data_IF_847018292992
#
_entry.id   IF_847018292992
#
_cell.length_a   1.000
_cell.length_b   1.000
_cell.length_c   1.000
_cell.angle_alpha   90.00
_cell.angle_beta   90.00
_cell.angle_gamma   90.00
#
_symmetry.space_group_name_H-M   'P 1'
#
loop_
_entity.id
_entity.type
_entity.pdbx_description
1 polymer ?
#
# COMPACT_ATOMS: atom_id res chain seq x y z
N UNK A 1 29.33 14.15 -1.34
CA UNK A 1 28.42 13.20 -1.79
C UNK A 1 27.40 12.43 -1.12
N UNK A 2 26.73 12.80 -2.24
CA UNK A 2 24.89 12.52 -1.28
C UNK A 2 24.71 11.18 -1.33
N UNK A 3 24.68 10.74 0.02
CA UNK A 3 24.32 9.28 0.32
C UNK A 3 22.49 9.09 0.03
N UNK A 4 22.36 8.75 -0.96
CA UNK A 4 20.74 8.82 -1.46
C UNK A 4 19.98 7.43 -0.63
N UNK A 5 19.88 7.31 0.23
CA UNK A 5 18.85 6.73 0.80
C UNK A 5 17.47 6.25 -0.21
N UNK A 6 17.88 5.15 -0.63
CA UNK A 6 17.02 4.02 -1.49
C UNK A 6 15.44 4.36 -0.43
N UNK A 7 14.70 4.87 -0.36
CA UNK A 7 13.26 4.67 0.13
C UNK A 7 12.77 4.11 -1.29
N UNK A 8 12.21 2.42 -1.04
CA UNK A 8 11.53 2.09 -1.94
C UNK A 8 9.99 2.10 -1.49
N UNK A 9 9.54 3.30 -2.13
CA UNK A 9 7.95 3.31 -2.53
C UNK A 9 7.48 2.27 -3.39
N UNK A 10 6.82 1.33 -3.40
CA UNK A 10 6.22 0.76 -4.22
C UNK A 10 5.02 2.02 -4.92
N UNK A 11 5.38 1.89 -5.72
CA UNK A 11 3.52 2.49 -6.63
C UNK A 11 2.53 1.45 -7.63
N UNK A 12 1.79 0.77 -7.24
CA UNK A 12 1.18 0.01 -8.41
C UNK A 12 0.64 0.75 -9.10
N UNK A 13 0.95 0.85 -10.54
CA UNK A 13 0.26 1.81 -11.34
C UNK A 13 -0.12 0.63 -12.45
N UNK A 14 -1.52 0.34 -12.36
CA UNK A 14 -1.84 -0.84 -13.39
C UNK A 14 -2.33 -0.04 -14.46
N UNK A 15 -1.36 0.22 -15.88
CA UNK A 15 -1.86 0.41 -16.90
C UNK A 15 -2.67 -0.31 -17.84
N UNK A 16 -4.22 -0.65 -17.79
CA UNK A 16 -4.55 -1.43 -18.79
C UNK A 16 -4.31 -0.92 -20.23
N UNK A 17 -3.29 -1.52 -20.92
CA UNK A 17 -3.03 -1.46 -22.47
C UNK A 17 -4.01 -2.61 -22.84
N UNK A 18 -5.45 -2.15 -23.87
CA UNK A 18 -6.18 -2.58 -24.23
C UNK A 18 -5.64 -2.74 -26.31
N UNK A 19 -4.75 -3.50 -26.51
CA UNK A 19 -4.31 -3.87 -27.90
C UNK A 19 -5.68 -4.19 -28.62
N UNK A 20 -6.67 -3.28 -29.28
CA UNK A 20 -7.37 -3.97 -30.37
C UNK A 20 -7.01 -3.64 -31.66
N UNK A 21 -6.84 -4.47 -32.76
CA UNK A 21 -6.03 -3.95 -34.36
C UNK A 21 -7.74 -3.77 -34.38
N UNK A 22 -8.53 -3.24 -35.02
CA UNK A 22 -9.59 -3.38 -35.86
C UNK A 22 -9.68 -2.04 -36.53
N UNK A 23 -9.53 -1.34 -37.54
CA UNK A 23 -10.25 -0.74 -38.54
C UNK A 23 -11.58 -1.05 -39.01
N UNK A 24 -12.51 -0.46 -39.26
CA UNK A 24 -13.93 -0.16 -39.60
C UNK A 24 -14.06 0.45 -41.05
N UNK A 25 -14.49 0.20 -42.04
CA UNK A 25 -14.66 0.79 -43.41
C UNK A 25 -16.06 0.69 -43.15
N UNK A 26 -16.46 1.92 -43.41
CA UNK A 26 -17.77 2.50 -43.67
C UNK A 26 -18.81 1.82 -44.72
N UNK A 27 -19.54 1.36 -43.76
CA UNK A 27 -21.32 0.89 -44.56
C UNK A 27 -22.56 1.13 -43.63
N UNK A 28 -23.40 2.01 -43.85
CA UNK A 28 -24.77 2.65 -44.21
C UNK A 28 -25.63 2.07 -42.45
N UNK A 29 -26.43 3.41 -42.26
CA UNK A 29 -27.27 3.29 -41.14
C UNK A 29 -28.63 2.32 -41.71
N UNK A 30 -29.03 1.51 -40.80
CA UNK A 30 -30.39 1.25 -40.75
C UNK A 30 -31.04 0.39 -39.45
N UNK A 31 -30.23 0.43 -38.14
CA UNK A 31 -30.85 -0.52 -37.35
C UNK A 31 -30.72 -0.50 -36.08
N UNK A 32 -30.98 1.10 -35.58
CA UNK A 32 -30.43 1.55 -34.39
C UNK A 32 -31.02 1.23 -33.21
N UNK A 33 -32.15 0.17 -33.00
CA UNK A 33 -32.88 0.04 -31.36
C UNK A 33 -32.22 -1.53 -31.22
N UNK A 34 -32.39 -2.44 -31.74
CA UNK A 34 -32.11 -4.16 -31.57
C UNK A 34 -30.74 -4.19 -31.09
N UNK A 35 -29.85 -3.40 -32.02
CA UNK A 35 -28.33 -3.84 -31.72
C UNK A 35 -27.52 -2.94 -30.45
N UNK A 36 -28.35 -1.91 -29.71
CA UNK A 36 -27.68 -1.03 -28.70
C UNK A 36 -28.26 -1.87 -27.18
N UNK A 37 -29.57 -3.02 -27.70
CA UNK A 37 -29.75 -3.81 -26.22
C UNK A 37 -29.03 -5.06 -26.57
N UNK A 38 -28.58 -5.30 -27.37
CA UNK A 38 -28.03 -6.96 -27.39
C UNK A 38 -26.34 -6.50 -27.05
N UNK A 39 -25.96 -5.51 -27.33
CA UNK A 39 -24.68 -4.75 -26.88
C UNK A 39 -24.50 -4.46 -25.43
N UNK A 40 -25.36 -4.43 -24.91
CA UNK A 40 -25.78 -3.77 -23.39
C UNK A 40 -26.14 -5.42 -22.54
N UNK A 41 -26.37 -6.14 -23.66
CA UNK A 41 -26.93 -7.13 -22.83
C UNK A 41 -25.54 -8.69 -22.62
N UNK A 42 -25.00 -8.47 -23.77
CA UNK A 42 -23.14 -9.16 -23.98
C UNK A 42 -22.45 -8.33 -22.67
N UNK A 43 -22.19 -7.01 -23.17
CA UNK A 43 -21.86 -5.82 -22.25
C UNK A 43 -21.58 -6.45 -20.42
N UNK A 44 -23.21 -6.52 -20.07
CA UNK A 44 -23.30 -6.82 -18.56
C UNK A 44 -23.46 -8.47 -18.65
N UNK A 45 -23.49 -9.55 -19.84
CA UNK A 45 -23.00 -10.62 -19.92
C UNK A 45 -21.85 -11.19 -19.32
N UNK A 46 -20.54 -10.15 -20.20
CA UNK A 46 -19.07 -10.33 -20.03
C UNK A 46 -18.83 -9.97 -18.38
N UNK A 47 -19.30 -8.81 -17.96
CA UNK A 47 -19.05 -7.99 -16.66
C UNK A 47 -19.37 -9.18 -15.64
N UNK A 48 -20.62 -9.94 -15.78
CA UNK A 48 -20.82 -11.10 -14.66
C UNK A 48 -20.17 -12.21 -14.73
N UNK A 49 -19.89 -12.68 -16.03
CA UNK A 49 -19.00 -13.77 -16.17
C UNK A 49 -17.28 -13.34 -16.02
N UNK A 50 -17.07 -11.88 -15.72
CA UNK A 50 -15.54 -11.60 -14.92
C UNK A 50 -16.05 -11.70 -13.38
N UNK A 51 -16.86 -11.48 -12.56
CA UNK A 51 -17.60 -11.27 -11.46
C UNK A 51 -16.84 -12.48 -11.16
N UNK A 52 -17.61 -13.86 -11.58
CA UNK A 52 -18.07 -14.84 -11.18
C UNK A 52 -16.45 -15.82 -10.67
N UNK A 53 -15.82 -15.36 -11.86
CA UNK A 53 -14.39 -16.23 -11.54
C UNK A 53 -12.88 -15.00 -11.33
N UNK A 54 -13.09 -14.09 -10.39
CA UNK A 54 -11.99 -13.30 -9.52
C UNK A 54 -11.22 -13.76 -8.62
N UNK A 55 -12.07 -14.96 -7.76
CA UNK A 55 -12.03 -15.06 -6.01
C UNK A 55 -12.16 -16.52 -5.80
N UNK A 56 -10.30 -17.14 -6.37
CA UNK A 56 -10.76 -18.40 -5.96
C UNK A 56 -11.18 -18.86 -4.83
N UNK A 57 -12.26 -20.13 -5.19
CA UNK A 57 -12.56 -20.58 -3.73
C UNK A 57 -11.93 -21.56 -3.30
N UNK A 58 -11.00 -21.19 -2.43
CA UNK A 58 -10.12 -22.60 -2.46
C UNK A 58 -10.46 -23.55 -1.24
N UNK A 59 -11.44 -23.15 -0.54
CA UNK A 59 -12.03 -23.41 0.95
C UNK A 59 -11.00 -23.14 1.99
N UNK A 60 -10.40 -22.57 1.63
CA UNK A 60 -9.23 -22.36 2.69
C UNK A 60 -9.20 -20.83 3.34
N UNK A 61 -8.73 -20.90 4.69
CA UNK A 61 -8.68 -19.57 5.21
C UNK A 61 -7.54 -19.94 6.23
N UNK A 62 -6.85 -18.41 6.16
CA UNK A 62 -5.70 -18.35 7.03
C UNK A 62 -5.65 -17.53 7.58
N UNK A 63 -4.68 -17.57 9.08
CA UNK A 63 -4.46 -16.52 10.30
C UNK A 63 -3.60 -15.83 10.36
N UNK A 64 -4.06 -14.46 10.81
CA UNK A 64 -2.91 -13.46 10.74
C UNK A 64 -1.40 -14.02 10.91
N UNK A 65 -0.79 -14.50 11.58
CA UNK A 65 0.54 -15.19 11.57
C UNK A 65 1.13 -15.72 9.76
N UNK A 66 0.38 -16.45 9.22
CA UNK A 66 0.56 -16.70 7.78
C UNK A 66 0.66 -15.48 6.94
N UNK A 67 -0.29 -14.62 7.22
CA UNK A 67 0.17 -13.24 6.30
C UNK A 67 1.22 -12.37 7.29
N UNK A 68 1.75 -12.55 8.18
CA UNK A 68 2.51 -11.79 8.66
C UNK A 68 4.01 -12.52 8.48
N UNK A 69 3.86 -13.84 8.30
CA UNK A 69 5.28 -14.66 7.42
C UNK A 69 5.52 -14.21 5.90
N UNK A 70 4.38 -14.37 5.17
CA UNK A 70 4.17 -13.93 3.42
C UNK A 70 4.60 -12.10 3.89
N UNK A 71 4.45 -11.31 4.59
CA UNK A 71 5.01 -9.94 4.34
C UNK A 71 6.46 -10.04 4.99
N UNK A 72 6.95 -10.28 5.99
CA UNK A 72 8.65 -11.06 6.39
C UNK A 72 9.00 -11.34 5.16
N UNK A 73 8.99 -12.65 4.46
CA UNK A 73 9.22 -12.89 3.31
C UNK A 73 9.58 -11.69 2.08
N UNK A 74 8.42 -11.21 1.79
CA UNK A 74 8.55 -10.13 0.91
C UNK A 74 9.41 -9.02 1.31
N UNK A 75 9.53 -8.64 2.44
CA UNK A 75 10.59 -7.99 3.12
C UNK A 75 11.77 -8.01 3.01
N UNK A 76 12.22 -9.62 3.11
CA UNK A 76 13.39 -10.04 3.25
C UNK A 76 13.78 -10.10 1.97
N UNK A 77 13.27 -9.99 0.72
CA UNK A 77 13.23 -10.37 -0.96
C UNK A 77 13.80 -8.96 -1.02
N UNK A 78 12.73 -7.80 -0.90
CA UNK A 78 13.49 -6.81 -1.23
C UNK A 78 14.39 -6.01 -0.54
N UNK A 79 14.66 -6.61 0.96
CA UNK A 79 16.28 -5.64 1.49
C UNK A 79 17.24 -6.37 0.90
N UNK A 80 16.88 -7.69 0.43
CA UNK A 80 18.77 -8.36 0.02
C UNK A 80 18.80 -8.12 -1.40
N UNK A 81 18.08 -7.40 -2.00
CA UNK A 81 18.11 -7.14 -3.58
C UNK A 81 18.45 -5.50 -3.00
N UNK A 82 18.77 -4.70 -2.32
CA UNK A 82 19.28 -3.70 -2.66
C UNK A 82 20.83 -3.56 -2.01
N UNK A 83 21.64 -2.75 -2.38
CA UNK A 83 22.77 -2.44 -1.90
C UNK A 83 23.19 -0.89 -0.83
N UNK A 84 23.95 -0.38 -0.05
CA UNK A 84 24.23 0.25 0.85
C UNK A 84 22.85 0.33 1.74
N UNK A 85 22.67 1.42 2.02
CA UNK A 85 21.26 1.38 3.32
C UNK A 85 20.11 0.98 2.66
N UNK A 86 19.20 0.39 3.27
CA UNK A 86 17.82 0.10 2.79
C UNK A 86 17.05 -0.11 4.13
N UNK A 87 15.66 0.78 3.77
CA UNK A 87 14.39 0.60 4.59
C UNK A 87 13.52 0.67 3.54
N UNK A 88 12.36 -0.76 4.29
CA UNK A 88 11.11 -0.71 3.41
C UNK A 88 10.24 -0.65 4.34
N UNK A 89 9.20 -0.08 4.26
CA UNK A 89 7.80 -1.32 4.70
C UNK A 89 6.99 -2.59 4.08
N UNK A 90 7.40 -3.39 3.73
CA UNK A 90 7.32 -4.36 3.69
C UNK A 90 5.44 -4.48 3.38
N UNK A 91 4.70 -3.93 4.60
CA UNK A 91 3.22 -3.66 4.93
C UNK A 91 2.55 -3.16 4.32
N UNK A 92 3.28 -1.81 4.04
CA UNK A 92 3.02 -0.79 2.94
C UNK A 92 2.72 -0.77 1.60
N UNK A 93 4.14 -1.87 1.16
CA UNK A 93 3.78 -2.19 -0.66
C UNK A 93 2.86 -4.05 -0.14
N UNK A 94 2.84 -4.50 0.51
CA UNK A 94 1.80 -5.67 0.59
C UNK A 94 0.60 -5.06 0.68
N UNK A 95 0.19 -3.81 1.20
CA UNK A 95 -1.31 -3.32 1.27
C UNK A 95 -1.37 -2.57 -0.14
N UNK A 96 -0.72 -2.13 -0.86
CA UNK A 96 -1.36 -1.36 -1.76
C UNK A 96 -1.30 -2.20 -3.23
N UNK A 97 -0.67 -3.50 -3.00
CA UNK A 97 -0.34 -4.74 -4.16
C UNK A 97 -1.69 -5.37 -3.51
N UNK A 98 -1.70 -5.81 -1.95
CA UNK A 98 -3.38 -6.44 -1.71
C UNK A 98 -4.85 -5.97 -1.99
N UNK A 99 -4.39 -3.99 -2.53
CA UNK A 99 -5.41 -3.41 -3.17
C UNK A 99 -5.99 -4.01 -4.85
N UNK A 100 -4.61 -3.89 -5.42
CA UNK A 100 -4.40 -4.64 -6.71
C UNK A 100 -5.22 -6.14 -6.81
N UNK A 101 -5.10 -6.55 -6.24
CA UNK A 101 -5.15 -8.59 -5.65
C UNK A 101 -6.98 -8.77 -5.86
N UNK A 102 -7.24 -7.49 -4.77
CA UNK A 102 -8.52 -7.70 -4.86
C UNK A 102 -9.15 -7.56 -6.37
N UNK A 103 -8.83 -6.84 -6.78
CA UNK A 103 -9.19 -6.19 -8.32
C UNK A 103 -8.93 -7.23 -9.44
N UNK A 104 -7.80 -8.08 -8.95
CA UNK A 104 -7.31 -9.01 -10.09
C UNK A 104 -7.91 -10.39 -9.71
N UNK A 105 -7.80 -11.34 -11.26
CA UNK A 105 -8.64 -12.76 -11.42
C UNK A 105 -8.07 -13.77 -12.37
N UNK A 106 -8.17 -14.73 -11.90
CA UNK A 106 -7.17 -15.99 -12.58
C UNK A 106 -5.70 -15.89 -12.73
N UNK A 107 -5.14 -15.88 -13.45
CA UNK A 107 -3.68 -16.10 -13.47
C UNK A 107 -3.09 -14.51 -12.80
N UNK A 108 -3.52 -13.70 -13.32
CA UNK A 108 -3.11 -11.98 -12.53
C UNK A 108 -3.46 -12.30 -11.34
N UNK A 109 -4.29 -12.90 -10.80
CA UNK A 109 -4.45 -12.95 -9.69
C UNK A 109 -3.19 -13.98 -8.63
N UNK A 110 -2.69 -15.12 -9.40
CA UNK A 110 -2.42 -16.23 -8.98
C UNK A 110 -0.65 -15.62 -8.79
N UNK A 111 -0.45 -15.07 -9.87
CA UNK A 111 0.76 -14.59 -10.04
C UNK A 111 1.49 -13.13 -8.76
N UNK A 112 0.28 -12.40 -8.86
CA UNK A 112 0.73 -11.72 -7.80
C UNK A 112 0.56 -11.79 -6.61
N UNK A 113 -0.54 -12.98 -6.44
CA UNK A 113 -0.50 -13.61 -4.22
C UNK A 113 0.87 -14.32 -4.46
N UNK A 114 1.54 -15.14 -5.46
CA UNK A 114 2.74 -15.52 -5.21
C UNK A 114 3.97 -15.16 -4.92
N UNK A 115 3.81 -13.92 -5.98
CA UNK A 115 4.96 -12.77 -5.84
C UNK A 115 4.84 -11.66 -4.39
N UNK A 116 3.62 -12.08 -3.79
CA UNK A 116 3.42 -11.19 -2.34
C UNK A 116 3.60 -12.51 -1.42
N UNK A 117 4.35 -13.76 -1.71
CA UNK A 117 4.53 -14.74 -1.28
C UNK A 117 3.30 -15.26 0.41
N UNK A 118 2.13 -14.83 -0.50
CA UNK A 118 0.30 -15.49 0.08
C UNK A 118 -0.08 -16.15 -0.32
N UNK A 119 -0.27 -17.71 0.87
CA UNK A 119 -0.95 -18.26 0.37
C UNK A 119 -2.13 -18.57 -0.81
N UNK A 120 -2.49 -19.60 -1.08
CA UNK A 120 -3.93 -19.64 -1.57
C UNK A 120 -5.36 -19.50 -0.58
N UNK A 121 -5.60 -18.98 -0.44
CA UNK A 121 -6.83 -18.57 0.81
C UNK A 121 -7.84 -17.52 0.58
N UNK A 122 -8.98 -17.88 0.98
CA UNK A 122 -10.53 -17.32 0.57
C UNK A 122 -10.45 -15.84 1.12
N UNK A 123 -9.88 -15.83 2.52
CA UNK A 123 -9.92 -14.25 3.43
C UNK A 123 -8.60 -13.72 3.55
N UNK A 124 -7.84 -13.70 2.37
CA UNK A 124 -6.22 -12.67 2.41
C UNK A 124 -6.93 -11.30 3.19
N UNK A 125 -7.78 -10.83 2.62
CA UNK A 125 -7.77 -9.01 2.84
C UNK A 125 -8.34 -9.10 4.17
N UNK A 126 -9.00 -10.11 4.59
CA UNK A 126 -9.90 -9.96 5.85
C UNK A 126 -8.52 -10.52 6.95
N UNK A 127 -7.49 -11.24 6.60
CA UNK A 127 -6.09 -11.43 7.40
C UNK A 127 -5.26 -10.46 7.23
N UNK A 128 -5.10 -9.78 6.03
CA UNK A 128 -4.39 -8.26 6.47
C UNK A 128 -5.03 -7.30 7.04
N UNK A 129 -6.36 -7.15 6.97
CA UNK A 129 -7.34 -6.32 8.17
C UNK A 129 -7.13 -6.49 9.71
N UNK A 130 -7.19 -7.99 9.69
CA UNK A 130 -7.01 -8.18 11.49
C UNK A 130 -5.57 -7.67 11.79
N UNK A 131 -4.48 -8.10 11.05
CA UNK A 131 -3.12 -7.27 11.29
C UNK A 131 -3.03 -5.98 11.35
N UNK A 132 -3.70 -5.21 10.38
CA UNK A 132 -3.58 -3.57 10.07
C UNK A 132 -4.42 -3.36 12.00
N UNK A 133 -6.14 -3.95 12.33
CA UNK A 133 -6.30 -3.47 12.97
C UNK A 133 -5.79 -3.53 14.46
N UNK A 134 -4.91 -5.27 14.69
CA UNK A 134 -3.86 -5.17 16.31
C UNK A 134 -2.94 -4.41 16.00
N UNK A 135 -2.45 -3.59 14.55
CA UNK A 135 -1.02 -2.71 15.12
C UNK A 135 -1.71 -1.30 15.41
N UNK A 136 -3.20 -1.03 14.96
CA UNK A 136 -3.49 0.08 15.38
C UNK A 136 -3.49 -0.12 16.68
N UNK A 137 -4.50 -1.16 17.30
CA UNK A 137 -5.06 -1.41 18.69
C UNK A 137 -3.67 -1.48 19.37
N UNK A 138 -2.42 -1.89 19.17
CA UNK A 138 -1.36 -1.80 19.87
C UNK A 138 -1.18 -0.55 20.03
N UNK A 139 -0.77 0.29 19.03
CA UNK A 139 -0.37 1.65 19.43
C UNK A 139 -1.76 2.69 20.08
N UNK A 140 -2.61 2.43 20.29
CA UNK A 140 -3.60 2.98 21.10
C UNK A 140 -3.17 2.98 22.56
N UNK A 141 -3.15 1.03 22.87
CA UNK A 141 -2.82 0.91 24.08
C UNK A 141 -1.67 1.11 24.96
N UNK A 142 -1.00 1.58 23.47
CA UNK A 142 0.59 2.37 24.72
C UNK A 142 0.69 3.38 24.60
N UNK A 143 -0.13 4.09 24.07
CA UNK A 143 -0.71 5.89 24.68
C UNK A 143 -0.75 5.66 26.28
N UNK A 144 -1.96 4.80 26.55
CA UNK A 144 -2.47 4.99 27.99
C UNK A 144 -1.34 3.88 28.73
N UNK A 145 -1.26 4.46 30.06
CA UNK A 145 -0.79 3.82 30.88
C UNK A 145 -1.79 3.51 31.98
N UNK A 146 -2.11 2.07 32.37
CA UNK A 146 -2.94 2.46 33.47
C UNK A 146 -1.93 1.95 35.03
N UNK A 147 -2.70 2.48 36.41
CA UNK A 147 -2.26 1.92 37.44
C UNK A 147 -2.27 0.50 38.19
N UNK A 148 -2.48 0.31 38.94
CA UNK A 148 -2.97 -0.94 39.70
C UNK A 148 -4.42 -0.86 39.80
N UNK A 149 -5.33 0.54 40.33
CA UNK A 149 -6.09 0.64 40.54
C UNK A 149 -7.24 0.77 39.57
N UNK A 150 -6.73 0.65 38.20
CA UNK A 150 -6.74 1.21 37.03
C UNK A 150 -7.51 2.48 36.41
N UNK A 151 -6.45 3.51 36.78
CA UNK A 151 -7.27 4.68 36.82
C UNK A 151 -5.79 5.11 35.72
N UNK A 152 -5.56 5.91 34.27
CA UNK A 152 -4.95 6.35 33.86
C UNK A 152 -3.76 7.22 34.10
N UNK A 153 -2.25 6.81 34.44
CA UNK A 153 -1.24 7.29 35.20
C UNK A 153 -0.60 7.96 34.46
N UNK A 154 -0.06 7.86 33.58
CA UNK A 154 0.81 8.54 32.22
C UNK A 154 0.28 8.48 30.95
N UNK A 155 -0.42 9.99 30.70
CA UNK A 155 -0.29 10.12 29.27
C UNK A 155 0.88 10.14 28.62
N UNK A 156 1.27 9.08 27.51
CA UNK A 156 2.51 9.37 26.79
C UNK A 156 3.75 8.90 26.62
N UNK A 157 4.09 7.42 26.09
CA UNK A 157 5.04 7.78 25.04
C UNK A 157 3.95 8.22 23.53
N UNK A 158 4.19 9.22 23.11
CA UNK A 158 3.12 9.93 21.52
C UNK A 158 3.93 8.92 20.83
N UNK A 159 3.50 7.15 20.58
CA UNK A 159 3.13 5.84 19.39
C UNK A 159 2.30 6.72 18.61
N UNK A 160 2.56 7.03 17.81
CA UNK A 160 1.65 7.15 16.57
C UNK A 160 2.19 6.33 15.07
N UNK A 161 0.90 5.27 15.00
CA UNK A 161 0.74 4.50 14.14
C UNK A 161 -0.19 5.19 12.62
N UNK A 162 0.05 6.32 11.71
CA UNK A 162 -0.69 6.52 11.06
C UNK A 162 -0.77 5.49 9.52
N UNK A 163 -2.05 5.11 9.03
CA UNK A 163 -1.89 4.33 8.06
C UNK A 163 -3.14 4.64 7.46
N UNK A 164 -2.40 5.24 5.95
CA UNK A 164 -3.29 5.70 4.83
C UNK A 164 -3.23 4.79 3.70
N UNK A 165 -4.49 4.22 3.37
CA UNK A 165 -4.69 3.58 1.86
C UNK A 165 -5.89 4.83 1.31
N UNK A 166 -5.63 4.61 0.20
CA UNK A 166 -6.36 5.42 -0.80
C UNK A 166 -6.23 4.88 -2.56
N UNK A 167 -7.51 5.23 -2.92
CA UNK A 167 -7.55 5.49 -4.26
C UNK A 167 -7.82 6.49 -5.28
N UNK A 168 -7.36 6.38 -6.11
CA UNK A 168 -7.38 7.47 -7.04
C UNK A 168 -7.41 6.96 -8.16
N UNK A 169 -9.08 7.36 -8.46
CA UNK A 169 -9.92 6.96 -9.97
C UNK A 169 -9.84 8.06 -10.78
N UNK A 170 -9.67 7.92 -12.15
CA UNK A 170 -10.42 8.78 -12.80
C UNK A 170 -11.82 9.12 -12.95
N UNK A 171 -11.72 10.73 -12.94
CA UNK A 171 -13.48 10.91 -12.62
C UNK A 171 -14.36 10.82 -13.35
N UNK A 172 -13.93 10.13 -14.65
CA UNK A 172 -14.35 9.60 -16.34
C UNK A 172 -14.90 7.31 -15.80
N UNK A 173 -14.36 7.02 -15.03
CA UNK A 173 -14.27 5.93 -14.67
C UNK A 173 -15.14 5.46 -13.41
N UNK A 174 -15.92 4.42 -13.74
CA UNK A 174 -16.80 3.94 -12.62
C UNK A 174 -15.70 2.60 -12.05
N UNK A 175 -16.04 2.44 -10.73
CA UNK A 175 -15.56 1.04 -10.20
C UNK A 175 -16.56 -0.09 -9.94
N UNK A 176 -16.28 -1.15 -9.37
CA UNK A 176 -17.50 -2.11 -9.42
C UNK A 176 -17.96 -2.24 -8.07
N UNK A 177 -18.99 -2.63 -7.37
CA UNK A 177 -19.45 -1.95 -6.20
C UNK A 177 -18.92 -3.08 -5.04
N UNK A 178 -18.46 -4.63 -6.10
CA UNK A 178 -17.63 -5.48 -5.27
C UNK A 178 -16.53 -4.96 -4.36
N UNK A 179 -15.52 -4.28 -5.57
CA UNK A 179 -14.16 -4.06 -5.24
C UNK A 179 -14.26 -3.38 -4.02
N UNK A 180 -15.22 -1.58 -4.51
CA UNK A 180 -15.60 -0.55 -3.39
C UNK A 180 -15.72 -1.14 -2.26
N UNK A 181 -16.31 -2.42 -2.03
CA UNK A 181 -16.74 -3.23 -0.87
C UNK A 181 -15.51 -3.68 -0.09
N UNK A 182 -14.65 -4.30 -0.83
CA UNK A 182 -13.33 -5.11 -0.69
C UNK A 182 -12.38 -3.75 0.01
N UNK A 183 -12.40 -2.70 -0.75
CA UNK A 183 -11.42 -1.65 -0.86
C UNK A 183 -11.63 -0.57 1.04
N UNK A 184 -12.98 -0.97 1.20
CA UNK A 184 -13.40 0.00 2.25
C UNK A 184 -13.30 -0.91 3.29
N UNK A 185 -13.76 -2.20 3.40
CA UNK A 185 -14.10 -2.84 4.28
C UNK A 185 -12.78 -3.21 4.80
N UNK A 186 -11.91 -3.52 4.01
CA UNK A 186 -10.69 -4.21 4.42
C UNK A 186 -9.02 -3.59 4.24
N UNK A 187 -9.46 -2.23 3.69
CA UNK A 187 -8.22 -1.41 3.49
C UNK A 187 -8.87 -0.34 4.64
N UNK A 188 -10.23 -0.07 4.64
CA UNK A 188 -10.16 1.75 5.18
C UNK A 188 -9.84 2.53 3.47
N UNK A 189 -9.76 1.82 2.77
CA UNK A 189 -9.61 2.83 1.35
C UNK A 189 -10.47 3.59 0.69
N UNK A 190 -10.62 5.26 0.94
CA UNK A 190 -11.29 5.90 0.06
C UNK A 190 -11.05 5.74 -1.28
N UNK A 191 -12.32 6.03 -1.89
CA UNK A 191 -12.18 6.28 -3.55
C UNK A 191 -12.32 7.83 -3.59
N UNK A 192 -11.24 8.95 -3.88
CA UNK A 192 -10.57 9.72 -4.77
C UNK A 192 -10.86 9.86 -6.25
N UNK A 193 -12.40 10.94 -6.69
CA UNK A 193 -11.92 11.21 -8.19
C UNK A 193 -11.00 11.93 -8.65
N UNK A 194 -10.04 12.08 -9.81
CA UNK A 194 -9.15 12.39 -10.16
C UNK A 194 -8.82 12.86 -11.56
N UNK A 195 -8.62 13.76 -12.15
CA UNK A 195 -8.78 13.95 -13.71
C UNK A 195 -7.37 13.50 -14.20
N UNK A 196 -6.69 12.81 -14.24
CA UNK A 196 -5.97 11.87 -15.21
C UNK A 196 -5.58 12.47 -16.96
N UNK A 197 -6.96 12.37 -17.39
CA UNK A 197 -6.82 12.20 -18.93
C UNK A 197 -6.01 13.81 -19.20
N UNK A 198 -7.14 15.34 -18.26
CA UNK A 198 -6.78 16.48 -19.01
C UNK A 198 -5.52 16.71 -18.10
N UNK A 199 -5.57 16.45 -16.74
CA UNK A 199 -4.90 17.17 -15.56
C UNK A 199 -3.80 16.20 -14.82
N UNK A 200 -2.62 14.92 -15.75
CA UNK A 200 -2.81 14.49 -14.79
C UNK A 200 -1.61 14.98 -14.24
N UNK A 201 -0.69 16.04 -14.15
CA UNK A 201 0.32 16.70 -13.53
C UNK A 201 -0.52 17.66 -12.17
N UNK A 202 -1.58 17.84 -12.61
CA UNK A 202 -2.08 18.24 -10.82
C UNK A 202 -2.55 17.34 -10.08
N UNK A 203 -3.25 16.43 -10.51
CA UNK A 203 -3.82 14.84 -10.09
C UNK A 203 -2.33 14.32 -9.39
N UNK A 204 -1.45 14.42 -9.94
CA UNK A 204 0.05 13.93 -9.13
C UNK A 204 0.72 14.54 -8.39
N UNK A 205 0.33 15.41 -8.27
CA UNK A 205 0.48 17.01 -7.07
C UNK A 205 -0.36 16.94 -5.63
N UNK A 206 -1.57 16.55 -6.52
CA UNK A 206 -2.74 15.91 -5.38
C UNK A 206 -2.59 15.00 -4.70
N UNK A 207 -2.10 13.87 -5.00
CA UNK A 207 -1.10 12.61 -4.87
C UNK A 207 0.24 12.56 -3.86
N UNK A 208 1.00 13.75 -4.26
CA UNK A 208 2.13 13.85 -3.81
C UNK A 208 1.34 14.41 -2.14
N UNK A 209 1.09 15.48 -2.24
CA UNK A 209 0.54 16.53 -1.23
C UNK A 209 -0.31 15.99 0.15
N UNK A 210 -1.39 14.73 -0.50
CA UNK A 210 -2.05 13.62 0.55
C UNK A 210 -0.90 13.16 1.18
N UNK A 211 0.09 12.33 0.24
CA UNK A 211 1.28 11.24 1.30
C UNK A 211 2.17 11.93 1.84
N UNK A 212 2.56 13.33 1.53
CA UNK A 212 3.29 14.02 1.97
C UNK A 212 2.62 14.29 3.94
N UNK A 213 1.22 15.18 3.42
CA UNK A 213 -0.14 15.08 4.81
C UNK A 213 0.29 14.21 5.73
N UNK A 214 -0.09 12.86 4.91
CA UNK A 214 0.23 11.52 5.40
C UNK A 214 0.79 11.05 6.19
N UNK A 215 2.16 11.43 5.96
CA UNK A 215 4.03 11.28 6.52
C UNK A 215 4.24 12.30 7.07
N UNK A 216 3.35 13.33 7.80
CA UNK A 216 4.34 13.96 8.28
C UNK A 216 5.92 14.55 7.38
N UNK A 217 5.14 15.05 6.30
CA UNK A 217 6.52 15.94 5.23
C UNK A 217 7.54 14.87 5.26
N UNK A 218 7.80 13.45 5.06
CA UNK A 218 8.70 12.44 5.18
C UNK A 218 8.78 12.00 3.95
N UNK A 219 7.57 11.75 3.11
CA UNK A 219 7.43 11.25 2.00
C UNK A 219 6.84 12.24 1.34
N UNK A 220 7.40 13.22 0.43
CA UNK A 220 6.88 14.08 -0.48
C UNK A 220 6.66 13.90 -1.76
N UNK A 221 7.65 13.15 -2.77
CA UNK A 221 7.59 12.80 -4.07
C UNK A 221 7.47 11.66 -4.14
N UNK A 222 6.48 10.85 -3.82
CA UNK A 222 6.42 9.43 -4.35
C UNK A 222 6.26 9.09 -5.19
N UNK A 223 5.17 10.06 -6.39
CA UNK A 223 5.06 10.34 -7.83
C UNK A 223 6.00 11.40 -8.20
N UNK A 224 7.20 11.04 -8.65
CA UNK A 224 8.47 11.22 -9.61
C UNK A 224 7.53 12.38 -10.53
N UNK A 225 8.14 13.79 -11.18
CA UNK A 225 7.41 14.23 -12.24
C UNK A 225 7.92 13.73 -13.15
N UNK A 226 6.48 13.38 -14.26
CA UNK A 226 6.21 12.46 -15.64
C UNK A 226 6.36 10.99 -15.15
N UNK A 227 5.87 10.73 -14.20
CA UNK A 227 5.57 9.10 -13.15
C UNK A 227 3.96 9.05 -14.10
N UNK A 228 3.01 10.08 -13.97
CA UNK A 228 1.58 9.68 -14.51
C UNK A 228 1.76 10.49 -16.25
N UNK A 229 0.57 9.75 -16.94
CA UNK A 229 0.30 10.40 -17.99
C UNK A 229 -1.49 10.37 -17.87
N UNK A 230 -1.66 10.71 -19.51
CA UNK A 230 -3.13 11.01 -19.37
C UNK A 230 -4.06 9.22 -19.85
N UNK A 231 -3.03 8.53 -19.53
CA UNK A 231 -3.15 7.34 -19.63
C UNK A 231 -4.09 6.57 -18.59
N UNK A 232 -3.38 7.05 -17.09
CA UNK A 232 -3.88 6.73 -15.87
C UNK A 232 -5.04 6.44 -16.07
N UNK A 233 -5.67 5.65 -15.04
CA UNK A 233 -6.83 5.13 -15.12
C UNK A 233 -7.39 5.22 -13.26
N UNK A 234 -5.84 4.42 -12.82
CA UNK A 234 -6.16 4.12 -11.24
C UNK A 234 -4.54 4.03 -10.71
N UNK A 235 -4.65 4.77 -9.66
CA UNK A 235 -3.42 5.08 -8.43
C UNK A 235 -3.84 4.43 -7.19
N UNK A 236 -3.09 3.85 -6.36
CA UNK A 236 -3.75 3.43 -5.08
C UNK A 236 -2.05 3.16 -4.57
N UNK A 237 -2.58 4.16 -3.26
CA UNK A 237 -1.44 4.88 -2.49
C UNK A 237 -1.61 3.74 -1.21
N UNK A 238 -0.65 3.50 -0.46
CA UNK A 238 -0.39 2.92 1.05
C UNK A 238 0.68 4.20 1.58
N UNK A 239 0.26 4.79 2.73
CA UNK A 239 0.94 5.66 3.28
C UNK A 239 1.14 5.32 4.83
N UNK A 240 2.61 5.07 5.14
CA UNK A 240 2.53 4.50 6.52
C UNK A 240 3.49 4.99 7.68
N UNK A 241 3.15 6.15 8.53
CA UNK A 241 3.66 6.56 9.68
C UNK A 241 3.89 6.30 11.22
N UNK A 242 5.20 6.18 11.67
CA UNK A 242 5.65 5.84 12.50
C UNK A 242 6.43 6.63 13.20
N UNK A 243 5.94 7.15 14.14
CA UNK A 243 6.58 7.17 15.71
C UNK A 243 6.69 7.07 16.65
N UNK A 244 7.70 6.47 17.30
CA UNK A 244 7.80 6.48 18.86
C UNK A 244 8.66 6.63 19.56
N UNK A 245 8.88 7.55 20.70
CA UNK A 245 10.22 7.72 21.83
C UNK A 245 10.45 6.14 21.98
N UNK A 246 11.78 6.03 22.43
CA UNK A 246 11.84 4.93 23.45
C UNK A 246 11.44 4.68 24.67
N UNK A 247 10.96 3.16 25.06
CA UNK A 247 10.34 3.25 26.22
C UNK A 247 11.66 3.59 27.34
N UNK A 248 12.62 3.61 26.97
CA UNK A 248 14.22 3.98 27.72
C UNK A 248 15.16 4.63 27.10
N UNK A 249 14.83 6.20 27.04
CA UNK A 249 15.56 7.00 26.50
C UNK A 249 16.89 7.00 26.30
N UNK A 250 17.61 7.74 25.55
CA UNK A 250 19.29 7.47 25.84
C UNK A 250 19.28 9.47 26.01
N UNK A 251 20.36 9.74 27.28
CA UNK A 251 20.76 10.60 27.62
C UNK A 251 21.39 11.43 26.55
N UNK A 252 21.41 12.44 26.11
CA UNK A 252 21.31 13.70 24.41
C UNK A 252 22.85 13.65 25.34
N UNK A 253 23.40 14.13 26.72
CA UNK A 253 24.66 14.56 27.10
C UNK A 253 25.65 13.06 27.14
N UNK A 254 25.31 11.90 27.00
CA UNK A 254 26.05 10.81 26.56
C UNK A 254 26.48 10.64 25.23
N UNK A 255 26.24 11.59 24.02
CA UNK A 255 26.44 11.21 22.74
C UNK A 255 27.55 11.96 22.45
N UNK A 256 28.83 10.93 21.86
CA UNK A 256 29.68 11.38 21.89
C UNK A 256 30.41 10.72 20.02
N UNK A 257 30.97 12.01 19.18
CA UNK A 257 31.23 11.32 18.29
C UNK A 257 32.27 9.93 18.86
N UNK A 258 32.10 9.05 17.57
CA UNK A 258 32.69 7.57 17.24
C UNK A 258 32.70 7.07 15.69
N UNK A 259 33.51 6.13 16.04
CA UNK A 259 33.95 5.78 14.49
C UNK A 259 32.97 4.71 14.50
N UNK A 260 32.22 4.79 13.41
CA UNK A 260 31.49 3.60 12.67
C UNK A 260 32.21 3.23 11.04
N UNK A 261 32.26 1.45 11.55
CA UNK A 261 32.81 1.14 10.49
C UNK A 261 31.50 0.30 8.77
N UNK A 262 31.74 0.84 7.92
CA UNK A 262 31.21 0.58 7.16
C UNK A 262 32.15 0.16 5.95
N UNK A 263 31.56 -0.48 4.80
CA UNK A 263 31.63 -0.90 3.78
C UNK A 263 33.20 -0.56 2.83
N UNK A 264 32.78 0.70 2.88
CA UNK A 264 33.62 1.97 2.60
C UNK A 264 35.12 2.33 3.59
N UNK A 265 34.75 1.77 4.84
CA UNK A 265 35.68 2.25 5.96
C UNK A 265 35.09 2.76 6.58
N UNK A 266 35.89 3.32 7.69
CA UNK A 266 35.37 4.22 9.32
C UNK A 266 35.10 5.87 8.76
N UNK A 267 33.56 6.37 9.40
CA UNK A 267 33.41 7.31 9.42
C UNK A 267 32.85 8.03 10.75
N UNK A 268 32.98 9.25 11.47
CA UNK A 268 32.42 9.73 12.28
C UNK A 268 30.92 9.67 12.18
N UNK A 269 30.38 9.36 13.73
CA UNK A 269 28.87 9.98 13.80
C UNK A 269 28.92 9.92 15.02
N UNK A 270 27.61 10.69 15.49
CA UNK A 270 27.26 11.06 16.88
C UNK A 270 26.25 9.37 17.55
N UNK A 271 27.40 9.27 18.31
CA UNK A 271 27.32 7.54 18.48
C UNK A 271 26.19 8.05 20.18
N UNK A 272 25.50 7.20 20.12
CA UNK A 272 24.39 7.56 21.52
C UNK A 272 24.70 6.20 22.19
N UNK A 273 24.91 6.54 24.04
CA UNK A 273 25.64 5.29 24.60
C UNK A 273 24.15 5.49 25.84
N UNK A 274 23.90 3.95 26.30
CA UNK A 274 23.40 4.10 27.94
C UNK A 274 23.82 2.98 28.22
N UNK A 275 23.87 2.28 28.98
CA UNK A 275 23.91 1.20 30.05
C UNK A 275 22.83 0.51 30.53
N UNK A 276 22.03 -0.46 30.18
CA UNK A 276 20.76 -1.05 31.08
C UNK A 276 20.85 -2.19 30.52
N UNK A 277 19.91 -3.15 31.36
CA UNK A 277 19.11 -4.45 31.15
C UNK A 277 18.45 -4.15 29.98
N UNK A 278 18.50 -5.02 28.88
CA UNK A 278 17.91 -5.14 28.05
C UNK A 278 17.62 -7.14 27.34
N UNK A 279 16.82 -7.07 26.56
CA UNK A 279 16.61 -8.65 25.99
C UNK A 279 17.62 -8.49 25.04
N UNK A 280 18.17 -9.32 25.29
CA UNK A 280 19.78 -9.81 24.05
C UNK A 280 19.90 -11.05 23.58
#
# INVERSE_FOLDING_TARGET
>A
MTRHIAILCIIAMVALSACSKTTPSAETATQENGVAQANAADAQAKEKAVTENCKPTTGKTIQSAEWTDATNTLALAVLKSQTGNAVASAYSAERALGMVLDGACGKTAEEMRNALALPAADNLSAAGHDVEKALLDIADRMDEQYDEAGNVVKTTPNVMVEIDNRVWLEKSYKIRDDYANALKNYYSAPIESVDFIVNHEEARKTINAHVAKATHDKIQDILPANSLDHTARLVLTNAVYFKAPWADPFNASMTDKADFITADGPVKVDMMHKTESFRY
#
